data_IF_023825474826
#
_entry.id   IF_023825474826
#
_cell.length_a   1.000
_cell.length_b   1.000
_cell.length_c   1.000
_cell.angle_alpha   90.00
_cell.angle_beta   90.00
_cell.angle_gamma   90.00
#
_symmetry.space_group_name_H-M   'P 1'
#
loop_
_entity.id
_entity.type
_entity.pdbx_description
1 polymer ?
#
# COMPACT_ATOMS: atom_id res chain seq x y z
N UNK A 1 9.01 12.41 -15.78
CA UNK A 1 7.70 12.31 -15.29
C UNK A 1 7.55 14.32 -14.99
N UNK A 2 6.22 14.29 -15.68
CA UNK A 2 5.91 15.95 -15.38
C UNK A 2 4.46 16.07 -14.50
N UNK A 3 4.20 16.44 -13.62
CA UNK A 3 3.22 16.27 -12.78
C UNK A 3 2.52 17.61 -12.92
N UNK A 4 1.30 17.35 -12.93
CA UNK A 4 0.24 18.76 -12.88
C UNK A 4 0.28 19.62 -11.12
N UNK A 5 -0.11 20.55 -11.23
CA UNK A 5 -0.03 20.63 -9.31
C UNK A 5 -1.62 21.89 -9.05
N UNK A 6 -2.17 21.49 -8.58
CA UNK A 6 -3.33 22.40 -8.00
C UNK A 6 -3.13 22.87 -6.70
N UNK A 7 -3.49 24.29 -5.99
CA UNK A 7 -3.90 24.54 -5.16
C UNK A 7 -4.69 25.93 -4.89
N UNK A 8 -5.13 25.57 -3.47
CA UNK A 8 -6.63 26.28 -3.94
C UNK A 8 -7.53 26.88 -4.85
N UNK A 9 -7.43 26.21 -5.51
CA UNK A 9 -8.45 26.06 -6.67
C UNK A 9 -7.62 27.14 -7.82
N UNK A 10 -6.73 27.15 -7.84
CA UNK A 10 -5.76 27.97 -9.07
C UNK A 10 -5.01 26.94 -9.36
N UNK A 11 -4.98 26.35 -11.03
CA UNK A 11 -3.99 25.99 -11.89
C UNK A 11 -2.78 26.44 -11.26
N UNK A 12 -1.65 25.57 -11.20
CA UNK A 12 -0.22 25.92 -11.87
C UNK A 12 0.03 25.14 -13.03
N UNK A 13 -0.14 25.54 -14.15
CA UNK A 13 0.01 25.31 -15.50
C UNK A 13 1.49 24.09 -15.53
N UNK A 14 1.18 22.74 -16.22
CA UNK A 14 1.57 22.26 -16.84
C UNK A 14 0.79 21.06 -17.32
N UNK A 15 0.56 20.95 -18.53
CA UNK A 15 0.27 19.77 -19.20
C UNK A 15 0.42 18.67 -18.39
N UNK A 16 -0.06 17.58 -18.33
CA UNK A 16 0.35 16.73 -17.21
C UNK A 16 0.44 15.31 -18.65
N UNK A 17 2.10 14.96 -18.93
CA UNK A 17 1.92 13.67 -19.76
C UNK A 17 1.40 12.53 -19.17
N UNK A 18 1.19 11.31 -19.49
CA UNK A 18 0.37 10.54 -20.06
C UNK A 18 1.31 9.62 -19.94
N UNK A 19 2.15 9.36 -18.79
CA UNK A 19 3.33 8.82 -18.67
C UNK A 19 2.85 7.96 -17.33
N UNK A 20 2.59 6.31 -17.43
CA UNK A 20 2.51 5.08 -16.83
C UNK A 20 3.30 5.41 -15.83
N UNK A 21 3.29 6.02 -14.41
CA UNK A 21 4.84 6.23 -13.19
C UNK A 21 4.17 4.80 -12.34
N UNK A 22 4.96 4.28 -12.22
CA UNK A 22 5.17 3.03 -10.97
C UNK A 22 3.94 3.86 -9.22
N UNK A 23 2.91 3.42 -9.31
CA UNK A 23 2.29 4.07 -7.83
C UNK A 23 3.36 3.61 -6.49
N UNK A 24 3.65 2.71 -6.59
CA UNK A 24 4.77 2.35 -5.50
C UNK A 24 4.05 2.70 -4.04
N UNK A 25 4.45 3.73 -3.10
CA UNK A 25 4.15 3.60 -1.62
C UNK A 25 2.80 4.95 -1.93
N UNK A 26 2.80 5.33 -3.11
CA UNK A 26 1.60 6.63 -3.16
C UNK A 26 0.29 5.72 -3.59
N UNK A 27 0.04 4.73 -3.54
CA UNK A 27 -0.94 3.43 -3.36
C UNK A 27 -1.35 3.56 -2.50
N UNK A 28 -1.00 3.28 -0.91
CA UNK A 28 -1.16 3.47 0.44
C UNK A 28 -1.86 4.37 0.62
N UNK A 29 -1.81 5.73 -0.03
CA UNK A 29 -3.35 6.87 0.47
C UNK A 29 -4.19 6.68 -0.03
N UNK A 30 -4.27 6.18 -1.35
CA UNK A 30 -5.39 5.68 -1.87
C UNK A 30 -6.46 4.74 -1.27
N UNK A 31 -5.33 3.62 -0.82
CA UNK A 31 -5.58 2.29 -0.05
C UNK A 31 -6.50 2.90 1.83
N UNK A 32 -5.95 3.73 2.11
CA UNK A 32 -5.79 4.27 3.20
C UNK A 32 -7.73 5.13 3.72
N UNK A 33 -7.11 5.90 1.93
CA UNK A 33 -8.67 6.77 2.06
C UNK A 33 -10.37 5.90 1.99
N UNK A 34 -9.51 5.05 0.83
CA UNK A 34 -10.96 3.81 0.68
C UNK A 34 -11.13 3.41 2.06
N UNK A 35 -10.41 2.94 2.67
CA UNK A 35 -10.72 1.83 3.92
C UNK A 35 -11.67 2.89 5.33
N UNK A 36 -10.83 4.26 4.64
CA UNK A 36 -11.60 5.39 5.97
C UNK A 36 -12.90 5.74 5.69
N UNK A 37 -13.23 5.80 4.28
CA UNK A 37 -14.59 5.98 3.58
C UNK A 37 -15.68 4.81 3.76
N UNK A 38 -14.92 3.17 3.94
CA UNK A 38 -16.09 2.15 4.41
C UNK A 38 -16.29 2.17 5.70
N UNK A 39 -15.14 2.58 6.46
CA UNK A 39 -15.12 3.12 7.86
C UNK A 39 -16.51 3.97 7.99
N UNK A 40 -16.33 5.28 7.48
CA UNK A 40 -17.10 6.19 7.83
C UNK A 40 -18.83 5.72 7.40
N UNK A 41 -18.82 4.56 6.34
CA UNK A 41 -20.33 3.97 5.66
C UNK A 41 -20.12 2.94 6.37
N UNK A 42 -20.10 2.78 7.67
CA UNK A 42 -20.10 1.70 8.85
C UNK A 42 -20.09 -0.04 8.18
N UNK A 43 -19.48 0.22 6.95
CA UNK A 43 -19.33 -1.30 6.27
C UNK A 43 -17.90 -1.86 7.15
N UNK A 44 -16.92 -1.43 7.49
CA UNK A 44 -15.77 -1.58 8.31
C UNK A 44 -15.65 -1.04 9.42
N UNK A 45 -15.29 -1.96 11.10
CA UNK A 45 -14.77 -1.13 12.00
C UNK A 45 -13.20 -0.63 11.55
N UNK A 46 -12.91 0.55 12.22
CA UNK A 46 -11.72 0.63 12.53
C UNK A 46 -10.92 -0.01 13.92
N UNK A 47 -11.85 -0.62 14.81
CA UNK A 47 -10.81 -1.44 15.59
C UNK A 47 -11.67 -2.88 15.66
N UNK A 48 -12.37 -3.23 14.23
CA UNK A 48 -12.51 -4.46 13.83
C UNK A 48 -11.13 -5.42 13.88
N UNK A 49 -11.03 -6.74 13.99
CA UNK A 49 -9.89 -7.55 13.99
C UNK A 49 -10.13 -8.09 12.51
N UNK A 50 -8.53 -7.57 11.90
CA UNK A 50 -8.66 -8.36 10.53
C UNK A 50 -8.43 -9.86 10.01
N UNK A 51 -8.94 -11.05 9.11
CA UNK A 51 -8.78 -11.97 9.19
C UNK A 51 -7.35 -12.58 9.21
N UNK A 52 -6.36 -11.56 8.80
CA UNK A 52 -4.93 -12.13 8.29
C UNK A 52 -4.43 -11.86 9.80
N UNK A 53 -4.36 -11.43 10.74
CA UNK A 53 -4.24 -11.37 12.04
C UNK A 53 -4.21 -11.05 13.13
N UNK A 54 -3.70 -10.95 14.10
CA UNK A 54 -4.24 -10.53 16.06
C UNK A 54 -4.16 -8.84 15.80
N UNK A 55 -4.28 -8.17 15.10
CA UNK A 55 -4.06 -6.63 14.72
C UNK A 55 -5.51 -6.71 13.93
N UNK A 56 -5.54 -5.22 14.21
CA UNK A 56 -7.17 -3.94 13.73
C UNK A 56 -6.77 -3.50 12.35
N UNK A 57 -7.79 -3.00 11.90
CA UNK A 57 -7.46 -2.07 10.50
C UNK A 57 -6.88 -0.75 11.03
N UNK A 58 -6.95 -0.27 12.50
CA UNK A 58 -6.60 0.95 12.71
C UNK A 58 -4.89 0.49 12.68
N UNK A 59 -4.60 -0.47 13.33
CA UNK A 59 -3.56 -0.84 13.45
C UNK A 59 -2.67 -0.80 12.09
N UNK A 60 -3.35 -1.67 11.23
CA UNK A 60 -2.59 -1.87 9.64
C UNK A 60 -2.34 -0.37 9.15
N UNK A 61 -3.37 0.13 9.07
CA UNK A 61 -3.17 1.90 8.66
C UNK A 61 -2.34 2.64 9.59
N UNK A 62 -1.93 2.09 10.51
CA UNK A 62 -0.68 3.24 10.77
C UNK A 62 0.78 2.29 10.93
N UNK A 63 0.82 1.35 10.41
CA UNK A 63 2.19 0.68 10.28
C UNK A 63 2.49 0.28 11.82
N UNK A 64 1.45 0.13 12.86
CA UNK A 64 1.71 -0.03 14.09
C UNK A 64 1.21 -1.84 14.51
N UNK A 65 1.10 -2.76 13.52
CA UNK A 65 0.49 -4.29 13.55
C UNK A 65 2.06 -4.85 13.73
N UNK A 66 2.31 -4.35 13.74
CA UNK A 66 4.18 -5.21 14.15
C UNK A 66 4.40 -6.37 12.79
N UNK A 67 4.09 -6.08 11.48
CA UNK A 67 4.22 -7.05 10.36
C UNK A 67 5.95 -6.99 10.15
N UNK A 68 6.00 -8.11 9.66
CA UNK A 68 7.97 -8.02 8.94
C UNK A 68 8.08 -7.26 8.08
N UNK A 69 8.97 -6.61 7.77
CA UNK A 69 8.90 -5.36 6.10
C UNK A 69 9.37 -6.70 5.25
N UNK A 70 8.29 -7.17 4.48
CA UNK A 70 9.10 -7.99 3.28
C UNK A 70 10.23 -7.83 2.19
N UNK A 71 10.32 -6.00 2.52
CA UNK A 71 11.60 -5.59 1.88
C UNK A 71 13.04 -5.98 2.40
N UNK A 72 12.97 -6.61 3.64
CA UNK A 72 14.37 -6.95 4.09
C UNK A 72 14.90 -8.46 3.54
N UNK A 73 13.89 -9.52 2.65
CA UNK A 73 13.95 -10.43 2.13
C UNK A 73 14.93 -10.48 1.23
N UNK A 74 16.18 -10.83 1.25
CA UNK A 74 17.48 -10.92 -0.09
C UNK A 74 16.33 -11.80 -1.14
N UNK A 75 15.79 -13.07 -1.20
CA UNK A 75 15.23 -13.77 -2.01
C UNK A 75 13.63 -12.58 -3.08
N UNK A 76 13.39 -11.51 -2.63
CA UNK A 76 12.63 -10.39 -2.82
C UNK A 76 13.43 -9.86 -3.69
N UNK A 77 14.25 -9.10 -3.32
CA UNK A 77 15.03 -8.04 -4.45
C UNK A 77 15.84 -9.29 -5.60
N UNK A 78 16.32 -10.38 -5.31
CA UNK A 78 16.25 -11.09 -6.46
C UNK A 78 15.85 -11.46 -7.28
N UNK A 79 14.20 -11.66 -7.13
CA UNK A 79 12.88 -12.01 -7.86
C UNK A 79 12.59 -10.12 -8.91
N UNK A 80 12.55 -9.60 -8.12
CA UNK A 80 12.83 -8.14 -8.45
C UNK A 80 13.58 -7.85 -9.57
N UNK A 81 15.12 -8.13 -9.44
CA UNK A 81 15.86 -8.14 -10.25
C UNK A 81 16.29 -8.64 -11.55
N UNK A 82 15.05 -10.41 -11.32
CA UNK A 82 15.08 -11.30 -12.97
C UNK A 82 14.06 -10.50 -12.87
N UNK A 83 13.02 -9.86 -12.98
CA UNK A 83 12.13 -9.22 -13.58
C UNK A 83 10.49 -10.41 -13.25
N UNK A 84 11.04 -11.49 -12.05
CA UNK A 84 9.91 -12.34 -11.80
C UNK A 84 8.22 -12.10 -11.94
N UNK A 85 7.83 -12.39 -11.71
CA UNK A 85 6.19 -12.66 -11.66
C UNK A 85 6.18 -11.68 -9.88
N UNK A 86 5.04 -11.10 -9.49
CA UNK A 86 5.03 -10.26 -8.00
C UNK A 86 4.35 -11.75 -7.34
N UNK A 87 5.01 -11.76 -6.43
CA UNK A 87 4.75 -13.09 -5.34
C UNK A 87 3.47 -13.13 -5.22
N UNK A 88 2.52 -14.35 -5.20
CA UNK A 88 1.36 -14.32 -4.62
C UNK A 88 1.47 -14.15 -2.86
N UNK A 89 0.18 -13.36 -2.29
CA UNK A 89 0.15 -12.52 -1.24
C UNK A 89 0.47 -13.59 -0.34
N UNK A 90 -0.48 -14.82 0.19
CA UNK A 90 -0.17 -15.80 1.15
C UNK A 90 1.54 -16.38 0.37
N UNK A 91 1.99 -16.76 -0.52
CA UNK A 91 3.30 -16.59 -0.26
C UNK A 91 4.22 -15.84 0.12
N UNK A 92 3.74 -14.09 0.07
CA UNK A 92 4.62 -13.63 0.64
C UNK A 92 4.61 -13.37 2.11
N UNK A 93 3.45 -14.03 2.60
CA UNK A 93 3.00 -13.82 3.84
C UNK A 93 4.46 -14.84 4.44
N UNK A 94 3.72 -16.09 3.93
CA UNK A 94 4.63 -17.61 4.53
C UNK A 94 6.19 -17.25 4.31
N UNK A 95 6.78 -16.80 3.66
CA UNK A 95 8.31 -16.13 3.47
C UNK A 95 8.51 -15.38 4.79
N UNK A 96 7.90 -14.63 4.93
CA UNK A 96 7.55 -13.61 6.15
C UNK A 96 7.81 -14.54 7.97
N UNK A 97 6.86 -15.17 7.70
CA UNK A 97 6.69 -16.33 8.77
C UNK A 97 7.45 -17.32 8.89
N UNK A 98 8.75 -17.64 8.28
CA UNK A 98 9.48 -18.75 8.07
C UNK A 98 11.00 -18.13 8.75
N UNK A 99 10.84 -16.69 9.10
CA UNK A 99 12.05 -16.11 9.64
C UNK A 99 12.05 -16.51 11.11
#
# INVERSE_FOLDING_TARGET
MMSALLFNGQPCGAETPTVDVPGWSFTKTVLAATALTLVRDGRVGLDDPVPEGPFTLRQLLRHEAGLADYHALAPYHEAVANGEAAWPVDELLRRLDAT
#
